data_IF_221730956974
#
_entry.id   IF_221730956974
#
_cell.length_a   1.000
_cell.length_b   1.000
_cell.length_c   1.000
_cell.angle_alpha   90.00
_cell.angle_beta   90.00
_cell.angle_gamma   90.00
#
_symmetry.space_group_name_H-M   'P 1'
#
loop_
_entity.id
_entity.type
_entity.pdbx_description
1 polymer ?
#
# COMPACT_ATOMS: atom_id res chain seq x y z
N UNK A 1 -11.84 27.90 -4.81
CA UNK A 1 -11.03 26.47 -4.61
C UNK A 1 -11.21 25.92 -3.41
N UNK A 2 -11.99 26.02 -2.29
CA UNK A 2 -11.90 25.33 -1.15
C UNK A 2 -13.08 24.08 -1.36
N UNK A 3 -14.33 24.23 -2.23
CA UNK A 3 -15.49 23.06 -2.37
C UNK A 3 -14.69 22.15 -3.27
N UNK A 4 -13.65 22.61 -4.00
CA UNK A 4 -13.81 21.42 -5.33
C UNK A 4 -12.62 20.76 -4.62
N UNK A 5 -11.68 21.15 -3.76
CA UNK A 5 -10.93 20.50 -2.88
C UNK A 5 -11.87 19.47 -2.22
N UNK A 6 -12.84 19.86 -1.29
CA UNK A 6 -13.77 19.34 -0.44
C UNK A 6 -14.82 17.97 -0.93
N UNK A 7 -15.40 18.63 -2.47
CA UNK A 7 -15.75 17.39 -2.86
C UNK A 7 -14.72 16.12 -3.57
N UNK A 8 -13.81 16.41 -4.10
CA UNK A 8 -12.60 15.60 -4.80
C UNK A 8 -12.16 14.63 -3.33
N UNK A 9 -12.39 14.94 -2.13
CA UNK A 9 -12.34 13.76 -0.53
C UNK A 9 -12.97 12.63 -0.79
N UNK A 10 -14.52 12.78 -1.45
CA UNK A 10 -14.86 11.67 -1.19
C UNK A 10 -14.60 10.14 -1.95
N UNK A 11 -13.60 10.77 -3.09
CA UNK A 11 -13.17 9.06 -3.74
C UNK A 11 -11.93 8.85 -2.45
N UNK A 12 -11.08 9.40 -2.07
CA UNK A 12 -10.11 9.04 -0.88
C UNK A 12 -10.93 8.30 0.35
N UNK A 13 -12.04 8.53 0.79
CA UNK A 13 -13.17 8.55 1.62
C UNK A 13 -13.28 6.94 1.05
N UNK A 14 -13.98 6.72 0.25
CA UNK A 14 -14.21 5.01 -0.29
C UNK A 14 -13.03 4.02 -0.11
N UNK A 15 -11.74 5.00 -1.06
CA UNK A 15 -11.00 3.67 -0.82
C UNK A 15 -10.06 3.66 0.15
N UNK A 16 -10.23 4.42 1.95
CA UNK A 16 -9.85 3.94 2.58
C UNK A 16 -10.83 3.16 3.54
N UNK A 17 -12.41 3.28 3.18
CA UNK A 17 -13.34 2.73 3.11
C UNK A 17 -12.91 0.50 2.71
N UNK A 18 -12.56 0.98 1.32
CA UNK A 18 -12.42 -0.52 1.07
C UNK A 18 -11.31 -0.87 1.72
N UNK A 19 -10.19 -0.32 1.61
CA UNK A 19 -8.91 -0.40 2.29
C UNK A 19 -9.13 -1.42 3.95
N UNK A 20 -9.80 -0.41 4.52
CA UNK A 20 -10.09 -0.47 5.93
C UNK A 20 -11.08 -2.17 6.07
N UNK A 21 -11.78 -2.18 5.05
CA UNK A 21 -12.42 -4.10 5.11
C UNK A 21 -11.18 -4.63 4.58
N UNK A 22 -10.53 -4.59 3.23
CA UNK A 22 -10.13 -5.81 2.71
C UNK A 22 -8.66 -6.11 3.87
N UNK A 23 -7.92 -4.93 4.16
CA UNK A 23 -6.86 -5.56 5.03
C UNK A 23 -6.89 -5.33 6.60
N UNK A 24 -7.97 -4.53 7.69
CA UNK A 24 -8.24 -4.66 8.61
C UNK A 24 -9.47 -5.24 9.33
N UNK A 25 -10.23 -5.94 8.48
CA UNK A 25 -11.48 -6.68 8.77
C UNK A 25 -12.32 -5.51 9.24
N UNK A 26 -13.04 -4.17 8.53
CA UNK A 26 -13.68 -3.46 9.29
C UNK A 26 -15.20 -4.26 9.14
N UNK A 27 -15.45 -4.81 8.42
CA UNK A 27 -16.79 -5.62 8.42
C UNK A 27 -16.72 -6.71 8.75
N UNK A 28 -15.79 -7.57 9.60
CA UNK A 28 -15.33 -8.77 9.75
C UNK A 28 -15.84 -8.60 11.40
N UNK A 29 -17.04 -8.55 11.77
CA UNK A 29 -16.96 -8.30 13.13
C UNK A 29 -18.72 -9.26 13.12
N UNK A 30 -18.72 -9.96 14.35
CA UNK A 30 -19.88 -10.74 14.13
C UNK A 30 -20.81 -10.58 15.52
N UNK A 31 -20.12 -9.12 16.18
CA UNK A 31 -20.62 -8.47 17.67
C UNK A 31 -21.81 -8.09 17.65
N UNK A 32 -23.13 -8.44 18.16
CA UNK A 32 -24.46 -8.23 18.72
C UNK A 32 -24.93 -6.55 19.51
N UNK A 33 -23.78 -6.49 19.85
CA UNK A 33 -23.72 -5.47 20.64
C UNK A 33 -23.17 -3.95 20.35
N UNK A 34 -24.08 -3.15 20.46
CA UNK A 34 -23.55 -1.55 20.10
C UNK A 34 -22.23 -1.16 20.38
N UNK A 35 -22.18 -1.31 22.01
CA UNK A 35 -20.46 -0.80 22.44
C UNK A 35 -19.43 -1.69 21.26
N UNK A 36 -19.86 -2.91 21.86
CA UNK A 36 -18.96 -3.92 21.30
C UNK A 36 -18.42 -3.33 19.57
N UNK A 37 -19.62 -3.38 18.80
CA UNK A 37 -19.33 -2.38 17.41
C UNK A 37 -18.94 -1.76 17.24
N UNK A 38 -19.13 -0.88 18.60
CA UNK A 38 -18.49 0.86 18.03
C UNK A 38 -16.41 0.13 18.29
N UNK A 39 -16.50 -0.29 19.55
CA UNK A 39 -15.23 -0.70 19.52
C UNK A 39 -14.30 -1.20 18.95
N UNK A 40 -15.07 -2.26 17.79
CA UNK A 40 -14.33 -2.52 16.60
C UNK A 40 -14.11 -1.49 15.48
N UNK A 41 -15.30 -1.03 15.13
CA UNK A 41 -14.85 0.14 14.16
C UNK A 41 -13.78 0.79 14.86
N UNK A 42 -13.59 1.33 15.81
CA UNK A 42 -12.70 2.22 15.94
C UNK A 42 -11.10 1.79 16.52
N UNK A 43 -11.03 0.72 16.89
CA UNK A 43 -9.91 -0.55 16.70
C UNK A 43 -9.07 -0.48 15.17
N UNK A 44 -10.34 -1.10 14.31
CA UNK A 44 -9.87 -1.21 13.10
C UNK A 44 -9.31 0.03 12.16
N UNK A 45 -10.27 1.17 12.38
CA UNK A 45 -9.69 1.95 11.89
C UNK A 45 -8.72 2.88 12.38
N UNK A 46 -8.45 2.99 13.82
CA UNK A 46 -6.92 3.16 14.18
C UNK A 46 -6.28 2.58 13.86
N UNK A 47 -6.11 1.37 13.49
CA UNK A 47 -5.21 0.36 12.88
C UNK A 47 -4.63 1.30 11.76
N UNK A 48 -5.44 0.96 11.12
CA UNK A 48 -5.60 1.66 9.60
C UNK A 48 -5.02 2.79 9.65
N UNK A 49 -5.18 3.72 10.25
CA UNK A 49 -4.68 5.48 10.19
C UNK A 49 -3.52 5.47 10.78
N UNK A 50 -2.87 4.53 11.54
CA UNK A 50 -1.49 4.39 11.88
C UNK A 50 -0.77 3.86 10.53
N UNK A 51 -1.01 2.79 10.64
CA UNK A 51 -0.45 1.80 9.10
C UNK A 51 0.05 3.22 7.91
N UNK A 52 -1.51 3.80 7.72
CA UNK A 52 -1.55 4.76 6.88
C UNK A 52 -0.53 5.87 7.13
N UNK A 53 -0.46 6.31 8.16
CA UNK A 53 0.34 7.60 8.58
C UNK A 53 2.18 7.09 8.41
N UNK A 54 2.14 6.05 8.99
CA UNK A 54 3.60 5.56 8.85
C UNK A 54 4.10 4.97 7.37
N UNK A 55 2.79 5.06 6.80
CA UNK A 55 3.10 4.76 5.09
C UNK A 55 3.65 5.86 4.51
N UNK A 56 3.00 6.98 4.46
CA UNK A 56 3.03 8.50 4.40
C UNK A 56 4.64 9.35 4.74
N UNK A 57 4.71 9.10 5.90
CA UNK A 57 5.99 9.25 7.06
C UNK A 57 7.42 8.60 6.00
N UNK A 58 6.96 6.82 5.64
CA UNK A 58 8.20 6.31 5.04
C UNK A 58 8.62 6.61 3.51
N UNK A 59 7.39 7.27 2.93
CA UNK A 59 7.16 7.33 1.96
C UNK A 59 8.02 8.70 1.34
N UNK A 60 7.87 9.32 2.65
CA UNK A 60 8.71 10.93 2.07
C UNK A 60 10.29 11.13 2.05
N UNK A 61 10.57 9.97 2.80
CA UNK A 61 11.95 9.64 2.96
C UNK A 61 12.61 8.26 1.99
N UNK A 62 11.81 8.03 1.38
CA UNK A 62 12.12 6.70 0.04
C UNK A 62 12.50 7.40 -1.30
N UNK A 63 13.32 6.79 -1.68
CA UNK A 63 13.89 7.34 -2.68
C UNK A 63 12.55 7.06 -3.90
N UNK A 64 13.10 8.05 -5.10
CA UNK A 64 11.32 8.06 -6.08
C UNK A 64 11.79 7.04 -6.52
N UNK A 65 11.03 6.65 -7.25
CA UNK A 65 10.77 5.05 -7.93
C UNK A 65 11.44 4.95 -9.37
N UNK A 66 12.25 4.25 -9.87
CA UNK A 66 12.88 4.19 -11.28
C UNK A 66 11.59 3.69 -12.09
N UNK A 67 11.31 4.40 -12.87
CA UNK A 67 10.42 4.52 -13.82
C UNK A 67 11.45 4.43 -15.54
N UNK A 68 10.58 3.98 -16.51
CA UNK A 68 11.34 3.92 -17.85
C UNK A 68 10.53 5.20 -18.30
N UNK A 69 11.93 5.89 -19.03
CA UNK A 69 11.46 6.97 -19.29
C UNK A 69 11.05 7.02 -20.91
N UNK A 70 11.24 5.71 -22.00
CA UNK A 70 11.12 5.29 -23.64
C UNK A 70 11.00 3.68 -23.23
N UNK A 71 9.89 3.38 -24.22
CA UNK A 71 9.16 2.31 -24.50
C UNK A 71 10.10 0.96 -24.87
N UNK A 72 11.45 1.91 -25.67
CA UNK A 72 12.52 0.87 -26.09
C UNK A 72 14.04 0.21 -24.71
N UNK A 73 13.75 1.33 -23.54
CA UNK A 73 14.08 0.84 -22.28
C UNK A 73 14.69 -0.18 -21.90
N UNK A 74 15.92 -0.91 -21.93
CA UNK A 74 16.22 -1.97 -20.97
C UNK A 74 15.88 -2.16 -19.46
N UNK A 75 15.39 -2.61 -19.55
CA UNK A 75 14.98 -2.84 -17.48
C UNK A 75 16.51 -2.63 -17.18
N UNK A 76 16.46 -1.96 -15.45
CA UNK A 76 17.56 -1.78 -14.68
C UNK A 76 17.79 -2.97 -14.20
N UNK A 77 18.84 -3.36 -13.62
CA UNK A 77 19.70 -4.17 -12.69
C UNK A 77 19.17 -4.46 -11.89
N UNK A 78 18.96 -3.46 -11.03
CA UNK A 78 18.42 -3.39 -9.55
C UNK A 78 17.00 -2.49 -9.76
N UNK A 79 15.92 -2.91 -9.72
CA UNK A 79 14.81 -1.64 -9.85
C UNK A 79 14.47 -1.14 -8.72
N UNK A 80 14.73 -1.09 -7.59
CA UNK A 80 15.51 -1.09 -5.98
C UNK A 80 13.83 -1.77 -5.05
N UNK A 81 13.31 -1.05 -4.28
CA UNK A 81 12.11 -1.80 -3.74
C UNK A 81 11.11 -0.48 -3.59
N UNK A 82 9.98 -0.83 -3.90
CA UNK A 82 8.66 0.09 -4.02
C UNK A 82 8.51 0.32 -2.29
N UNK A 83 8.59 1.82 -2.05
CA UNK A 83 8.22 2.25 -0.51
C UNK A 83 6.95 1.71 0.32
N UNK A 84 7.30 1.69 1.60
CA UNK A 84 6.54 0.42 1.97
C UNK A 84 4.62 1.10 2.29
N UNK A 85 4.41 0.30 1.60
CA UNK A 85 2.48 0.64 1.73
C UNK A 85 1.97 0.49 2.91
N UNK A 86 0.71 0.71 3.06
CA UNK A 86 -0.18 0.53 4.71
C UNK A 86 0.13 -0.88 4.87
N UNK A 87 -0.53 -2.15 3.51
CA UNK A 87 -0.12 -3.31 3.69
C UNK A 87 0.96 -3.87 4.30
N UNK A 88 2.46 -3.80 3.77
CA UNK A 88 3.46 -4.00 4.40
C UNK A 88 3.48 -3.92 5.97
N UNK A 89 3.44 -2.43 6.52
CA UNK A 89 3.36 -1.61 7.71
C UNK A 89 2.58 -3.02 8.31
N UNK A 90 1.24 -2.89 8.00
CA UNK A 90 0.35 -4.06 8.91
C UNK A 90 1.10 -5.36 9.12
N UNK A 91 2.00 -5.93 7.96
CA UNK A 91 2.69 -7.29 8.23
C UNK A 91 3.50 -7.15 8.95
N UNK A 92 4.42 -5.93 8.94
CA UNK A 92 5.34 -6.13 9.93
C UNK A 92 5.18 -5.82 11.33
N UNK A 93 4.35 -5.04 11.20
CA UNK A 93 3.91 -4.84 12.95
C UNK A 93 3.37 -6.29 13.24
N UNK A 94 2.61 -7.16 12.27
CA UNK A 94 2.21 -8.27 13.16
C UNK A 94 3.21 -9.92 13.02
N UNK A 95 4.01 -9.27 12.47
CA UNK A 95 5.07 -9.58 12.73
C UNK A 95 6.38 -9.91 13.65
N UNK A 96 6.33 -8.24 14.01
CA UNK A 96 6.98 -8.21 15.15
C UNK A 96 6.50 -8.20 16.61
N UNK A 97 4.55 -8.35 16.68
CA UNK A 97 3.78 -8.67 17.41
C UNK A 97 3.93 -10.24 17.88
N UNK A 98 3.54 -10.45 16.93
CA UNK A 98 3.37 -12.42 16.64
C UNK A 98 5.00 -12.90 17.05
N UNK A 99 5.42 -13.07 18.19
CA UNK A 99 6.53 -13.39 18.76
C UNK A 99 6.90 -14.94 18.48
N UNK A 100 6.42 -15.60 17.29
CA UNK A 100 6.51 -17.07 16.90
C UNK A 100 7.09 -17.37 15.54
N UNK A 101 8.07 -16.39 14.77
CA UNK A 101 8.34 -16.91 13.50
C UNK A 101 9.46 -16.42 13.39
N UNK A 102 10.61 -17.64 12.49
CA UNK A 102 11.92 -17.36 12.26
C UNK A 102 12.31 -16.12 11.45
N UNK A 103 12.59 -15.39 11.53
CA UNK A 103 12.49 -13.49 10.97
C UNK A 103 12.78 -13.58 9.72
N UNK A 104 13.72 -14.36 9.44
CA UNK A 104 14.99 -14.40 8.59
C UNK A 104 13.93 -14.91 7.40
N UNK A 105 12.79 -15.49 6.80
CA UNK A 105 12.40 -16.76 6.07
C UNK A 105 11.02 -15.18 5.64
N UNK A 106 10.74 -14.81 6.37
CA UNK A 106 9.52 -13.54 6.11
C UNK A 106 10.54 -12.14 6.04
N UNK A 107 11.03 -11.81 6.57
CA UNK A 107 12.29 -10.22 6.26
C UNK A 107 12.60 -10.79 4.51
N UNK A 108 12.80 -12.08 4.59
CA UNK A 108 13.59 -12.51 3.14
C UNK A 108 11.85 -12.44 1.59
N UNK A 109 10.89 -12.89 2.08
CA UNK A 109 9.59 -12.78 1.85
C UNK A 109 9.52 -11.51 1.51
N UNK A 110 9.32 -10.62 2.46
CA UNK A 110 8.85 -8.98 2.65
C UNK A 110 9.69 -8.53 1.16
N UNK A 111 10.99 -8.69 1.25
CA UNK A 111 11.56 -8.03 0.80
C UNK A 111 12.05 -8.26 -1.27
N UNK A 112 11.40 -9.78 -0.76
CA UNK A 112 11.13 -10.81 -2.14
C UNK A 112 10.23 -10.20 -2.80
N UNK A 113 9.12 -9.64 -2.19
CA UNK A 113 8.10 -9.61 -3.04
C UNK A 113 8.00 -7.68 -3.55
N UNK A 114 8.69 -6.50 -2.59
CA UNK A 114 8.67 -5.05 -2.94
C UNK A 114 9.16 -5.22 -4.27
N UNK A 115 10.36 -6.12 -4.28
CA UNK A 115 10.86 -6.00 -5.35
C UNK A 115 10.37 -6.51 -6.50
N UNK A 116 9.86 -7.78 -6.39
CA UNK A 116 8.53 -8.22 -7.57
C UNK A 116 7.51 -6.93 -8.08
N UNK A 117 7.07 -6.50 -7.33
CA UNK A 117 6.30 -5.14 -7.27
C UNK A 117 6.97 -3.75 -7.95
N UNK A 118 8.19 -3.92 -7.38
CA UNK A 118 8.85 -2.54 -8.30
C UNK A 118 9.19 -3.12 -9.40
N UNK A 119 9.80 -4.08 -9.73
CA UNK A 119 9.75 -5.00 -11.08
C UNK A 119 8.09 -5.08 -12.37
N UNK A 120 7.75 -5.49 -11.65
CA UNK A 120 6.25 -5.46 -12.55
C UNK A 120 5.68 -4.14 -12.80
N UNK A 121 6.20 -2.61 -11.75
CA UNK A 121 5.40 -1.68 -11.77
C UNK A 121 6.13 -1.00 -12.69
N UNK A 122 7.63 -0.92 -13.07
CA UNK A 122 8.27 -0.70 -14.05
C UNK A 122 8.18 -1.05 -15.51
N UNK A 123 7.81 -2.44 -15.82
CA UNK A 123 7.32 -3.05 -17.17
C UNK A 123 5.74 -2.10 -17.08
N UNK A 124 4.97 -2.21 -16.00
CA UNK A 124 3.76 -2.06 -16.47
C UNK A 124 3.87 -0.40 -16.86
N UNK A 125 4.57 0.50 -16.21
CA UNK A 125 4.41 1.87 -16.94
C UNK A 125 5.44 1.82 -18.54
N UNK A 126 6.54 0.83 -18.78
CA UNK A 126 6.84 0.79 -20.47
C UNK A 126 6.24 -0.21 -21.38
N UNK A 127 4.76 -0.46 -20.89
CA UNK A 127 3.47 -0.78 -21.54
C UNK A 127 2.93 -0.05 -21.92
N UNK A 128 2.59 0.89 -20.87
CA UNK A 128 1.55 2.11 -20.84
C UNK A 128 2.30 3.13 -22.03
N UNK A 129 3.74 3.60 -21.95
CA UNK A 129 4.24 4.31 -22.46
C UNK A 129 4.19 4.16 -24.22
N UNK A 130 4.26 2.82 -24.64
CA UNK A 130 4.33 2.11 -25.91
C UNK A 130 2.98 2.34 -26.58
N UNK A 131 2.00 2.07 -25.65
CA UNK A 131 0.91 1.97 -26.07
C UNK A 131 0.39 3.70 -26.49
N UNK A 132 1.18 4.41 -26.00
CA UNK A 132 0.69 6.02 -25.96
C UNK A 132 1.55 6.45 -27.07
N UNK A 133 2.54 5.57 -27.54
CA UNK A 133 3.48 6.54 -29.06
C UNK A 133 2.49 5.67 -30.23
N UNK A 134 1.67 4.63 -30.29
CA UNK A 134 1.11 3.44 -31.13
C UNK A 134 0.06 4.44 -30.95
N UNK A 135 -0.64 5.22 -31.08
CA UNK A 135 -2.10 6.05 -30.89
C UNK A 135 -1.89 7.38 -30.82
N UNK A 136 -0.44 8.21 -31.20
CA UNK A 136 -0.57 8.99 -31.90
C UNK A 136 0.48 8.73 -33.06
#
# INVERSE_FOLDING_TARGET
MTLVRVACLRWPVEEGFEFGKDHFGLDHSQVRLYTALLRHIVLTLAALAVCAVTAAQVKTHASAPILPTAPDQSPPEDPGLIALTVAEIKRLFTLVTRRLQPETHHLHWVWWRRRHQARARWFHHRARLRRQIEQT
#
